data_IF_355207473004
#
_entry.id   IF_355207473004
#
_cell.length_a   1.000
_cell.length_b   1.000
_cell.length_c   1.000
_cell.angle_alpha   90.00
_cell.angle_beta   90.00
_cell.angle_gamma   90.00
#
_symmetry.space_group_name_H-M   'P 1'
#
loop_
_entity.id
_entity.type
_entity.pdbx_description
1 polymer ?
#
# COMPACT_ATOMS: atom_id res chain seq x y z
N UNK A 1 16.58 -4.59 -16.11
CA UNK A 1 15.82 -4.54 -14.81
C UNK A 1 16.50 -5.49 -13.78
N UNK A 2 16.99 -5.04 -12.88
CA UNK A 2 17.57 -5.50 -11.27
C UNK A 2 16.74 -6.44 -10.87
N UNK A 3 15.57 -6.15 -10.43
CA UNK A 3 14.58 -6.96 -9.47
C UNK A 3 13.09 -6.22 -9.97
N UNK A 4 12.24 -7.40 -10.07
CA UNK A 4 10.84 -7.47 -9.95
C UNK A 4 10.14 -7.72 -8.76
N UNK A 5 9.14 -7.33 -8.40
CA UNK A 5 8.87 -7.78 -7.43
C UNK A 5 7.03 -7.76 -7.50
N UNK A 6 6.04 -8.86 -6.75
CA UNK A 6 4.89 -8.67 -6.95
C UNK A 6 4.36 -10.00 -6.04
N UNK A 7 3.21 -8.93 -5.42
CA UNK A 7 2.70 -9.28 -4.09
C UNK A 7 0.97 -9.18 -4.61
N UNK A 8 0.26 -10.43 -4.37
CA UNK A 8 -0.64 -10.90 -4.92
C UNK A 8 -1.83 -11.56 -4.15
N UNK A 9 -3.08 -11.11 -3.20
CA UNK A 9 -4.21 -12.06 -2.58
C UNK A 9 -4.06 -11.99 -1.67
N UNK A 10 -4.11 -12.44 -0.21
CA UNK A 10 -4.34 -11.55 0.88
C UNK A 10 -5.71 -12.35 1.36
N UNK A 11 -5.69 -11.61 3.06
CA UNK A 11 -6.88 -12.46 3.53
C UNK A 11 -8.01 -11.73 3.44
N UNK A 12 -7.99 -10.55 3.89
CA UNK A 12 -9.40 -9.42 3.70
C UNK A 12 -9.26 -8.43 2.29
N UNK A 13 -10.18 -9.03 1.77
CA UNK A 13 -10.58 -7.47 0.45
C UNK A 13 -10.28 -6.44 1.10
N UNK A 14 -9.68 -5.10 0.19
CA UNK A 14 -9.48 -5.60 -0.94
C UNK A 14 -8.24 -6.54 -0.72
N UNK A 15 -7.78 -7.31 -2.23
CA UNK A 15 -6.21 -7.88 -2.27
C UNK A 15 -4.86 -6.87 -2.18
N UNK A 16 -4.24 -7.58 -0.97
CA UNK A 16 -3.10 -6.93 -0.96
C UNK A 16 -1.80 -6.44 -2.15
N UNK A 17 -2.78 -6.33 -3.28
CA UNK A 17 -2.08 -6.23 -4.51
C UNK A 17 -0.70 -4.99 -4.39
N UNK A 18 0.78 -5.29 -4.95
CA UNK A 18 1.62 -4.64 -4.79
C UNK A 18 2.46 -5.16 -6.02
N UNK A 19 3.17 -4.02 -6.82
CA UNK A 19 4.23 -4.30 -7.75
C UNK A 19 5.53 -3.21 -7.31
N UNK A 20 6.32 -3.52 -8.01
CA UNK A 20 7.62 -3.02 -8.18
C UNK A 20 8.59 -3.45 -9.03
N UNK A 21 9.18 -2.41 -10.31
CA UNK A 21 10.16 -3.11 -11.22
C UNK A 21 11.15 -2.02 -10.66
N UNK A 22 12.32 -2.06 -10.88
CA UNK A 22 13.68 -1.33 -10.90
C UNK A 22 14.49 -1.96 -11.82
N UNK A 23 14.94 -0.86 -12.67
CA UNK A 23 15.68 -0.57 -13.88
C UNK A 23 17.55 -0.49 -13.43
N UNK A 24 18.16 -1.01 -14.67
CA UNK A 24 19.62 -0.99 -14.43
C UNK A 24 20.50 0.23 -13.82
N UNK A 25 19.53 1.33 -14.42
CA UNK A 25 19.76 2.95 -14.48
C UNK A 25 19.69 3.26 -13.06
N UNK A 26 19.13 2.44 -11.95
CA UNK A 26 18.07 2.67 -10.72
C UNK A 26 16.66 3.48 -11.19
N UNK A 27 15.68 3.17 -12.46
CA UNK A 27 14.66 4.26 -12.75
C UNK A 27 13.98 2.96 -12.32
N UNK A 28 12.74 3.49 -11.26
CA UNK A 28 11.96 2.23 -10.66
C UNK A 28 9.77 2.83 -11.21
N UNK A 29 9.18 1.84 -11.28
CA UNK A 29 7.80 1.70 -11.17
C UNK A 29 6.94 1.16 -10.17
N UNK A 30 6.16 1.48 -9.32
CA UNK A 30 5.25 0.62 -8.69
C UNK A 30 4.30 1.39 -8.33
N UNK A 31 3.23 0.35 -8.10
CA UNK A 31 1.67 -0.06 -8.02
C UNK A 31 1.21 -0.59 -6.71
N UNK A 32 0.48 0.24 -6.41
CA UNK A 32 -0.61 -0.71 -4.85
C UNK A 32 -1.29 -0.17 -4.67
N UNK A 33 -2.30 -1.27 -4.21
CA UNK A 33 -3.69 -1.56 -3.87
C UNK A 33 -4.23 -0.93 -2.18
N UNK A 34 -2.74 -1.05 -1.54
CA UNK A 34 -2.76 -0.65 -0.56
C UNK A 34 -2.32 0.44 0.37
N UNK A 35 -2.46 0.80 1.85
CA UNK A 35 -2.03 2.20 2.51
C UNK A 35 -0.22 1.89 2.26
N UNK A 36 0.27 3.08 3.27
CA UNK A 36 -0.88 4.26 2.74
C UNK A 36 -1.25 5.11 1.75
N UNK A 37 -0.98 4.97 0.82
CA UNK A 37 -1.84 5.28 -0.28
C UNK A 37 -1.49 4.86 -1.53
N UNK A 38 -2.74 4.79 -2.26
CA UNK A 38 -3.02 4.01 -2.96
C UNK A 38 -2.69 4.43 -4.97
N UNK A 39 -2.12 3.68 -5.53
CA UNK A 39 -1.88 3.73 -7.07
C UNK A 39 -0.40 3.47 -7.82
N UNK A 40 -0.02 4.67 -8.34
CA UNK A 40 1.03 4.39 -9.18
C UNK A 40 2.54 5.53 -8.63
N UNK A 41 3.31 5.19 -8.27
CA UNK A 41 4.58 5.63 -7.80
C UNK A 41 6.21 5.29 -8.70
N UNK A 42 6.72 6.38 -9.02
CA UNK A 42 8.25 6.28 -9.89
C UNK A 42 9.09 7.51 -9.50
N UNK A 43 10.10 7.33 -9.65
CA UNK A 43 10.82 8.06 -10.02
C UNK A 43 12.60 7.41 -9.98
N UNK A 44 13.87 7.68 -9.35
CA UNK A 44 15.37 7.30 -9.39
C UNK A 44 15.36 7.21 -7.98
N UNK A 45 16.33 5.57 -7.70
CA UNK A 45 16.78 5.17 -6.64
C UNK A 45 17.98 6.02 -6.47
N UNK A 46 18.62 5.79 -5.09
CA UNK A 46 20.24 7.04 -4.96
C UNK A 46 20.56 5.82 -5.56
N UNK A 47 21.99 6.56 -5.67
CA UNK A 47 23.21 5.58 -6.12
C UNK A 47 23.60 4.32 -4.94
N UNK A 48 23.37 4.80 -3.99
CA UNK A 48 23.99 3.77 -2.94
C UNK A 48 22.66 2.70 -3.22
N UNK A 49 21.52 3.21 -2.58
CA UNK A 49 20.18 2.25 -2.82
C UNK A 49 20.82 1.06 -4.02
N UNK A 50 20.33 2.20 -5.19
CA UNK A 50 20.76 0.91 -6.87
C UNK A 50 22.44 0.11 -6.58
N UNK A 51 23.33 0.43 -5.86
CA UNK A 51 24.47 -0.48 -5.87
C UNK A 51 24.00 -1.55 -4.85
N UNK A 52 23.66 -1.79 -3.65
CA UNK A 52 23.13 -2.46 -2.42
C UNK A 52 21.93 -3.22 -3.30
N UNK A 53 20.73 -3.02 -3.90
CA UNK A 53 20.10 -3.70 -4.48
C UNK A 53 20.50 -4.42 -5.28
N UNK A 54 21.79 -3.81 -6.57
CA UNK A 54 22.12 -4.66 -7.44
C UNK A 54 23.37 -6.27 -6.56
N UNK A 55 23.90 -5.62 -5.66
CA UNK A 55 24.30 -6.89 -4.97
C UNK A 55 23.68 -7.57 -4.29
N UNK A 56 22.60 -7.44 -3.95
CA UNK A 56 21.89 -8.27 -3.57
C UNK A 56 20.71 -9.06 -4.51
N UNK A 57 20.69 -8.71 -5.27
CA UNK A 57 19.83 -9.37 -6.47
C UNK A 57 21.05 -10.66 -6.86
N UNK A 58 22.42 -9.93 -7.39
CA UNK A 58 23.36 -11.38 -7.62
C UNK A 58 23.58 -12.08 -6.71
N UNK A 59 23.45 -12.02 -5.47
CA UNK A 59 23.65 -13.04 -4.40
C UNK A 59 21.96 -13.86 -4.73
N UNK A 60 21.25 -13.11 -4.73
CA UNK A 60 19.91 -13.95 -4.83
C UNK A 60 20.02 -15.00 -5.79
N UNK A 61 20.33 -14.17 -7.12
CA UNK A 61 20.45 -14.87 -8.15
C UNK A 61 21.46 -16.37 -8.29
N UNK A 62 22.57 -15.90 -7.78
CA UNK A 62 23.62 -17.24 -7.37
C UNK A 62 23.17 -18.01 -6.24
N UNK A 63 22.37 -17.76 -5.74
CA UNK A 63 21.55 -18.89 -5.22
C UNK A 63 20.44 -20.18 -5.61
N UNK A 64 19.68 -19.32 -7.14
CA UNK A 64 19.28 -19.74 -7.64
C UNK A 64 17.79 -20.06 -7.47
N UNK A 65 16.75 -20.61 -7.71
CA UNK A 65 15.35 -20.37 -7.27
C UNK A 65 14.85 -20.94 -6.03
N UNK A 66 13.68 -20.54 -5.68
CA UNK A 66 13.10 -20.61 -4.57
C UNK A 66 11.78 -20.95 -4.81
N UNK A 67 10.86 -21.87 -3.79
CA UNK A 67 9.60 -21.84 -4.41
C UNK A 67 9.25 -22.27 -2.42
N UNK A 68 8.72 -21.37 -1.83
CA UNK A 68 7.68 -21.60 -0.78
C UNK A 68 6.33 -21.38 -1.43
N UNK A 69 5.57 -22.50 -1.73
CA UNK A 69 4.03 -21.80 -1.38
C UNK A 69 3.43 -21.20 -0.07
N UNK A 70 2.95 -20.47 -0.40
CA UNK A 70 2.40 -19.50 0.78
C UNK A 70 0.85 -20.77 1.11
N UNK A 71 0.25 -19.90 2.51
CA UNK A 71 -0.44 -20.68 3.24
C UNK A 71 -1.47 -20.28 2.55
N UNK A 72 -2.69 -20.80 2.81
CA UNK A 72 -3.96 -21.09 2.31
C UNK A 72 -4.59 -19.89 2.82
N UNK A 73 -4.66 -18.92 1.76
CA UNK A 73 -5.49 -17.42 2.36
C UNK A 73 -4.64 -16.13 2.42
N UNK A 74 -3.19 -16.11 2.35
CA UNK A 74 -2.13 -15.78 2.20
C UNK A 74 -1.70 -15.30 1.38
N UNK A 75 -1.20 -13.59 1.38
CA UNK A 75 -0.58 -12.92 0.31
C UNK A 75 0.67 -13.74 -0.64
N UNK A 76 0.64 -13.98 -1.83
CA UNK A 76 1.95 -14.24 -2.13
C UNK A 76 2.54 -13.41 -2.81
N UNK A 77 4.02 -13.59 -2.41
CA UNK A 77 4.94 -12.80 -2.81
C UNK A 77 5.85 -13.83 -3.80
N UNK A 78 6.03 -12.88 -4.91
CA UNK A 78 6.94 -13.54 -6.29
C UNK A 78 7.94 -12.17 -6.76
N UNK A 79 9.99 -12.92 -6.86
CA UNK A 79 10.85 -12.13 -7.15
C UNK A 79 10.91 -12.43 -8.27
N UNK A 80 11.47 -11.88 -9.00
CA UNK A 80 12.70 -12.06 -9.92
C UNK A 80 13.64 -10.73 -10.57
N UNK A 81 15.09 -12.10 -10.08
CA UNK A 81 16.05 -11.30 -10.63
C UNK A 81 16.29 -11.66 -12.15
N UNK A 82 17.84 -11.27 -12.50
CA UNK A 82 18.31 -12.14 -13.65
C UNK A 82 18.79 -13.38 -13.13
N UNK A 83 18.37 -14.52 -14.21
CA UNK A 83 18.87 -15.99 -14.22
C UNK A 83 18.18 -16.44 -12.63
N UNK A 84 17.31 -15.54 -12.10
CA UNK A 84 16.44 -16.73 -11.16
C UNK A 84 15.36 -16.01 -10.04
N UNK A 85 14.65 -16.63 -9.24
CA UNK A 85 12.83 -16.70 -9.35
C UNK A 85 13.10 -17.14 -7.76
N UNK A 86 12.00 -16.31 -6.81
CA UNK A 86 11.61 -16.88 -5.56
C UNK A 86 9.69 -16.70 -5.68
N UNK A 87 9.39 -17.44 -4.83
CA UNK A 87 7.94 -17.46 -4.68
C UNK A 87 8.02 -17.47 -3.02
N UNK A 88 7.16 -16.87 -2.17
CA UNK A 88 6.87 -16.98 -0.77
C UNK A 88 5.94 -16.55 -0.48
N UNK A 89 5.03 -16.48 1.28
CA UNK A 89 4.31 -15.89 1.27
C UNK A 89 4.60 -14.72 2.01
N UNK A 90 3.66 -13.59 2.01
CA UNK A 90 4.50 -12.19 2.54
C UNK A 90 4.70 -12.51 4.28
N UNK A 91 4.18 -12.85 4.54
CA UNK A 91 4.71 -13.19 6.13
C UNK A 91 5.86 -14.49 6.23
N UNK A 92 6.42 -15.18 4.96
CA UNK A 92 7.38 -15.80 5.23
C UNK A 92 8.74 -15.70 5.70
N UNK A 93 9.28 -16.01 6.36
CA UNK A 93 10.76 -15.99 6.68
C UNK A 93 11.65 -17.19 5.66
N UNK A 94 12.53 -16.27 5.15
CA UNK A 94 13.16 -16.62 4.41
C UNK A 94 15.03 -16.78 5.10
N UNK A 95 15.96 -17.63 4.74
CA UNK A 95 17.06 -17.51 5.22
C UNK A 95 17.90 -17.38 3.91
N UNK A 96 19.32 -16.53 3.95
CA UNK A 96 20.14 -16.53 2.93
C UNK A 96 20.08 -14.80 2.44
N UNK A 97 20.46 -15.37 0.89
CA UNK A 97 20.80 -14.28 -0.16
C UNK A 97 18.90 -13.58 -0.36
N UNK A 98 18.18 -14.37 -0.46
CA UNK A 98 16.55 -14.41 -0.88
C UNK A 98 15.84 -13.19 0.00
N UNK A 99 16.04 -13.54 1.36
CA UNK A 99 15.52 -13.08 2.59
C UNK A 99 16.21 -11.78 2.81
N UNK A 100 17.69 -11.54 2.34
CA UNK A 100 18.04 -10.78 2.94
C UNK A 100 17.56 -9.33 1.88
N UNK A 101 17.32 -9.85 0.29
CA UNK A 101 16.70 -9.06 -0.45
C UNK A 101 15.26 -8.72 -0.50
N UNK A 102 14.51 -9.99 0.27
CA UNK A 102 13.00 -9.74 0.37
C UNK A 102 13.06 -8.60 1.29
N UNK A 103 13.59 -8.51 2.24
CA UNK A 103 13.73 -7.19 3.77
C UNK A 103 13.94 -6.18 3.20
N UNK A 104 14.62 -6.15 2.38
CA UNK A 104 15.34 -5.02 1.81
C UNK A 104 14.56 -4.32 1.14
N UNK A 105 13.57 -5.07 -0.40
CA UNK A 105 12.46 -4.45 -0.82
C UNK A 105 11.50 -4.63 -0.51
N UNK A 106 10.89 -4.89 0.52
CA UNK A 106 9.79 -4.59 1.76
C UNK A 106 9.87 -3.42 2.30
N UNK A 107 10.80 -3.21 2.60
CA UNK A 107 11.64 -1.99 3.22
C UNK A 107 11.21 -0.63 2.09
N UNK A 108 12.41 -0.47 1.25
CA UNK A 108 12.08 0.08 -0.12
C UNK A 108 10.51 0.55 -0.40
N UNK A 109 9.93 -0.43 -0.47
CA UNK A 109 7.72 -0.54 -1.09
C UNK A 109 7.54 0.88 -0.54
N UNK A 110 7.90 0.62 1.28
CA UNK A 110 7.85 1.64 1.96
C UNK A 110 7.82 3.30 1.44
N UNK A 111 9.58 3.40 1.60
CA UNK A 111 10.16 4.60 1.08
C UNK A 111 9.84 4.91 -0.39
N UNK A 112 9.61 4.10 -1.20
CA UNK A 112 9.05 4.75 -2.22
C UNK A 112 7.59 5.58 -2.67
N UNK A 113 6.42 4.91 -1.19
CA UNK A 113 5.51 5.83 -1.72
C UNK A 113 5.54 7.31 -1.28
N UNK A 114 6.48 7.96 -0.83
CA UNK A 114 7.10 9.22 -1.25
C UNK A 114 7.05 9.70 -2.38
N UNK A 115 7.25 9.00 -3.58
CA UNK A 115 7.12 9.56 -5.06
C UNK A 115 6.42 9.31 -5.76
N UNK A 116 5.09 9.70 -5.16
CA UNK A 116 3.96 9.75 -5.81
C UNK A 116 3.64 10.11 -7.65
N UNK A 117 3.31 9.42 -8.69
CA UNK A 117 2.86 9.90 -9.66
C UNK A 117 1.51 10.29 -9.78
N UNK A 118 0.62 8.47 -9.50
CA UNK A 118 -0.80 9.04 -9.81
C UNK A 118 -0.91 8.37 -8.65
N UNK A 119 -1.64 8.68 -7.16
CA UNK A 119 -1.81 8.23 -5.95
C UNK A 119 -3.02 8.65 -5.55
N UNK A 120 -3.12 7.90 -4.10
CA UNK A 120 -4.62 8.73 -3.74
C UNK A 120 -4.04 8.46 -2.13
N UNK A 121 -4.04 9.32 -1.28
CA UNK A 121 -3.66 9.21 -0.03
C UNK A 121 -5.08 9.41 0.77
N UNK A 122 -4.90 9.58 1.95
CA UNK A 122 -5.98 9.78 3.35
C UNK A 122 -5.37 10.53 4.12
N UNK A 123 -6.23 11.96 4.28
CA UNK A 123 -6.04 12.80 5.43
C UNK A 123 -6.87 12.71 6.11
N UNK A 124 -6.65 12.61 7.55
CA UNK A 124 -7.56 12.51 8.94
C UNK A 124 -7.25 13.58 9.44
N UNK A 125 -8.88 15.01 9.78
CA UNK A 125 -8.32 16.12 10.40
C UNK A 125 -7.54 15.55 12.01
N UNK A 126 -6.60 17.09 12.43
CA UNK A 126 -6.59 16.37 13.76
C UNK A 126 -7.27 16.34 15.18
N UNK A 127 -8.85 16.47 14.82
CA UNK A 127 -9.58 16.64 15.58
C UNK A 127 -10.58 15.34 15.74
N UNK A 128 -10.01 14.53 14.09
CA UNK A 128 -10.31 13.51 13.85
C UNK A 128 -11.87 13.33 13.67
N UNK A 129 -12.62 14.60 13.50
CA UNK A 129 -14.35 15.08 12.81
C UNK A 129 -14.29 14.88 11.59
N UNK A 130 -13.14 14.91 10.50
CA UNK A 130 -12.93 15.33 9.19
C UNK A 130 -11.93 14.04 8.40
N UNK A 131 -12.41 13.55 7.37
CA UNK A 131 -11.87 12.34 6.35
C UNK A 131 -12.07 13.23 5.25
N UNK A 132 -10.98 12.80 4.47
CA UNK A 132 -10.59 13.18 2.57
C UNK A 132 -9.68 12.28 2.14
N UNK A 133 -9.99 11.65 1.06
CA UNK A 133 -9.71 11.35 -0.18
C UNK A 133 -8.49 12.72 -1.02
N UNK A 134 -7.31 12.80 -0.82
CA UNK A 134 -6.70 13.71 -1.60
C UNK A 134 -5.64 12.75 -2.86
N UNK A 135 -5.64 13.48 -3.60
CA UNK A 135 -4.53 13.38 -4.84
C UNK A 135 -3.01 13.49 -4.32
N UNK A 136 -2.52 12.40 -5.15
CA UNK A 136 -1.08 12.76 -4.84
C UNK A 136 -0.02 12.44 -6.09
N UNK A 137 0.56 13.45 -6.12
CA UNK A 137 0.80 13.09 -7.75
C UNK A 137 1.06 14.04 -8.86
N UNK A 138 1.40 13.90 -10.01
CA UNK A 138 1.68 14.81 -11.11
C UNK A 138 0.49 14.28 -12.31
N UNK A 139 0.31 13.31 -12.14
CA UNK A 139 -0.54 12.34 -13.53
C UNK A 139 -2.41 11.86 -12.63
N UNK A 140 -3.16 12.13 -13.58
CA UNK A 140 -4.42 11.68 -12.81
C UNK A 140 -4.46 10.20 -12.84
N UNK A 141 -5.85 9.75 -11.38
CA UNK A 141 -6.08 8.97 -11.27
C UNK A 141 -7.31 8.50 -11.25
N UNK A 142 -7.87 7.53 -12.13
CA UNK A 142 -9.05 7.35 -12.21
C UNK A 142 -10.18 6.69 -10.86
N UNK A 143 -10.79 7.42 -10.24
CA UNK A 143 -11.33 6.69 -9.15
C UNK A 143 -12.91 6.58 -8.65
N UNK A 144 -13.11 5.21 -8.55
CA UNK A 144 -15.00 4.78 -8.24
C UNK A 144 -15.35 5.04 -7.32
N UNK A 145 -15.81 5.83 -6.87
CA UNK A 145 -16.52 5.65 -5.54
C UNK A 145 -17.82 5.39 -5.52
N UNK A 146 -18.12 4.43 -5.93
CA UNK A 146 -19.34 3.39 -6.13
C UNK A 146 -19.64 2.86 -4.84
N UNK A 147 -18.54 2.17 -4.45
CA UNK A 147 -18.76 1.15 -3.39
C UNK A 147 -17.60 1.49 -2.32
N UNK A 148 -17.75 2.78 -1.92
CA UNK A 148 -16.84 3.71 -1.25
C UNK A 148 -17.27 3.03 0.20
N UNK A 149 -16.64 2.33 0.98
CA UNK A 149 -16.49 1.78 2.66
C UNK A 149 -15.85 2.90 3.29
N UNK A 150 -16.00 3.10 4.80
CA UNK A 150 -15.07 3.98 5.42
C UNK A 150 -15.30 3.28 6.70
N UNK A 151 -14.09 2.80 7.67
CA UNK A 151 -14.50 2.12 8.56
C UNK A 151 -13.59 3.13 9.82
N UNK A 152 -14.57 3.21 10.89
CA UNK A 152 -13.20 4.32 12.02
C UNK A 152 -13.25 3.36 13.17
N UNK A 153 -12.15 3.19 14.01
CA UNK A 153 -12.01 2.44 15.22
C UNK A 153 -11.41 3.04 16.17
N UNK A 154 -11.86 3.88 17.35
CA UNK A 154 -11.51 3.59 18.22
C UNK A 154 -10.08 2.90 19.13
N UNK A 155 -9.06 3.39 19.23
CA UNK A 155 -8.36 2.71 20.14
C UNK A 155 -7.88 3.28 21.45
N UNK A 156 -7.68 2.44 22.51
CA UNK A 156 -7.33 3.37 23.65
C UNK A 156 -6.06 2.11 23.85
N UNK A 157 -5.16 2.43 25.18
CA UNK A 157 -3.94 2.10 25.76
C UNK A 157 -4.20 0.20 25.08
N UNK A 158 -3.27 -0.44 25.08
CA UNK A 158 -2.68 -1.60 25.11
C UNK A 158 -3.84 -2.09 23.66
N UNK A 159 -4.34 -1.77 22.95
CA UNK A 159 -4.61 -1.96 21.80
C UNK A 159 -6.59 -2.31 22.18
N UNK A 160 -7.16 -1.57 23.52
CA UNK A 160 -8.04 -1.53 23.73
C UNK A 160 -8.93 -0.79 23.21
N UNK A 161 -10.23 -1.41 22.14
CA UNK A 161 -11.29 -1.01 21.18
C UNK A 161 -12.07 -0.49 22.25
N UNK A 162 -12.12 0.89 21.34
CA UNK A 162 -13.31 1.53 22.87
C UNK A 162 -14.42 2.19 22.01
N UNK A 163 -14.60 2.18 20.25
CA UNK A 163 -15.70 1.86 19.87
C UNK A 163 -15.19 1.85 18.23
N UNK A 164 -16.27 1.48 17.44
CA UNK A 164 -16.31 0.74 15.93
C UNK A 164 -17.40 1.21 15.39
N UNK A 165 -17.01 2.14 14.19
CA UNK A 165 -18.36 3.02 13.26
C UNK A 165 -18.02 2.30 12.12
N UNK A 166 -18.57 2.36 10.84
CA UNK A 166 -18.73 2.12 9.46
C UNK A 166 -20.14 3.22 9.31
N UNK A 167 -19.80 3.35 8.10
CA UNK A 167 -21.11 4.16 7.10
C UNK A 167 -21.63 2.88 6.39
N UNK A 168 -23.05 3.36 6.57
CA UNK A 168 -23.54 1.86 5.31
C UNK A 168 -23.31 2.41 4.13
N UNK A 169 -23.19 1.92 2.90
CA UNK A 169 -22.68 2.07 1.91
C UNK A 169 -23.65 2.83 1.05
N UNK A 170 -23.93 4.16 1.29
CA UNK A 170 -24.42 4.50 0.12
C UNK A 170 -23.37 6.29 -0.87
N UNK A 171 -23.43 6.43 -1.43
CA UNK A 171 -22.87 6.89 -2.80
C UNK A 171 -22.44 8.28 -2.96
N UNK A 172 -21.45 9.11 -3.75
CA UNK A 172 -22.00 9.67 -4.70
C UNK A 172 -20.61 10.75 -4.81
N UNK A 173 -19.99 11.43 -5.77
CA UNK A 173 -20.12 11.04 -7.85
C UNK A 173 -19.74 9.38 -7.78
N UNK A 174 -20.30 8.65 -8.81
CA UNK A 174 -20.05 7.13 -9.28
C UNK A 174 -18.23 7.12 -9.69
N UNK A 175 -17.80 8.07 -10.42
CA UNK A 175 -16.44 8.44 -11.07
C UNK A 175 -15.78 9.65 -10.64
N UNK A 176 -14.68 9.87 -10.91
CA UNK A 176 -14.19 11.22 -10.58
C UNK A 176 -12.37 10.80 -11.15
N UNK A 177 -11.91 11.75 -11.95
CA UNK A 177 -10.47 11.96 -12.45
C UNK A 177 -9.76 12.57 -10.91
N UNK A 178 -8.89 12.22 -10.45
CA UNK A 178 -8.25 12.54 -9.54
C UNK A 178 -6.92 12.83 -9.59
N UNK A 179 -6.76 14.37 -9.76
CA UNK A 179 -5.53 15.65 -10.99
C UNK A 179 -5.84 16.36 -10.27
N UNK A 180 -4.43 17.30 -10.05
CA UNK A 180 -4.20 18.75 -9.60
C UNK A 180 -4.91 19.16 -8.25
N UNK A 181 -4.17 19.25 -7.07
CA UNK A 181 -5.36 19.64 -6.26
C UNK A 181 -6.85 19.09 -5.71
N UNK A 182 -6.61 18.45 -6.21
CA UNK A 182 -8.21 17.23 -5.92
C UNK A 182 -8.16 16.38 -4.83
N UNK A 183 -9.42 16.82 -3.96
CA UNK A 183 -9.77 16.34 -3.18
C UNK A 183 -11.09 15.57 -2.94
N UNK A 184 -11.51 14.57 -2.09
CA UNK A 184 -13.07 14.25 -2.12
C UNK A 184 -13.33 14.01 -0.07
N UNK A 185 -14.03 14.86 0.27
CA UNK A 185 -14.59 14.78 1.50
C UNK A 185 -15.40 13.70 1.66
N UNK A 186 -14.87 13.04 2.92
CA UNK A 186 -16.00 11.87 3.45
C UNK A 186 -17.06 12.43 4.13
N UNK A 187 -17.82 11.25 4.09
CA UNK A 187 -19.00 11.22 5.10
C UNK A 187 -18.78 10.50 6.21
N UNK A 188 -17.95 11.38 7.33
CA UNK A 188 -17.06 10.76 8.33
C UNK A 188 -17.66 11.62 10.10
N UNK A 189 -19.38 11.30 9.80
CA UNK A 189 -19.63 11.54 10.99
C UNK A 189 -20.04 10.52 11.87
N UNK A 190 -18.98 9.83 12.61
CA UNK A 190 -19.00 8.68 13.14
C UNK A 190 -19.24 8.84 14.66
N UNK A 191 -18.82 10.15 15.46
CA UNK A 191 -19.25 10.09 17.30
C UNK A 191 -18.45 10.38 17.77
N UNK A 192 -17.37 9.09 17.22
CA UNK A 192 -16.01 8.64 18.32
C UNK A 192 -14.99 10.23 18.87
N UNK A 193 -14.93 9.93 19.61
CA UNK A 193 -13.73 10.82 20.53
C UNK A 193 -12.33 10.58 20.43
N UNK A 194 -11.33 10.68 19.73
CA UNK A 194 -9.92 10.82 19.68
C UNK A 194 -9.37 11.69 21.13
N UNK A 195 -7.89 11.69 21.51
CA UNK A 195 -7.83 12.64 22.85
C UNK A 195 -6.86 11.86 23.43
N UNK A 196 -6.34 12.39 24.99
CA UNK A 196 -5.25 11.96 25.45
C UNK A 196 -5.79 10.16 25.36
N UNK A 197 -4.65 9.42 25.65
CA UNK A 197 -4.72 8.29 25.44
C UNK A 197 -5.56 7.27 24.10
N UNK A 198 -6.02 7.90 23.19
CA UNK A 198 -6.92 7.53 22.44
C UNK A 198 -6.71 7.97 21.16
N UNK A 199 -6.37 6.94 20.59
CA UNK A 199 -6.36 7.22 18.86
C UNK A 199 -7.35 6.72 17.59
N UNK A 200 -7.62 7.26 17.05
CA UNK A 200 -8.58 7.20 15.79
C UNK A 200 -8.25 6.33 14.80
N UNK A 201 -8.19 4.48 14.36
CA UNK A 201 -7.83 4.33 12.81
C UNK A 201 -8.61 4.55 12.15
N UNK A 202 -8.71 4.66 10.85
CA UNK A 202 -9.74 5.17 9.50
C UNK A 202 -9.10 4.22 8.56
N UNK A 203 -10.06 3.78 7.61
CA UNK A 203 -9.71 2.41 6.77
C UNK A 203 -11.13 3.10 5.66
N UNK A 204 -10.36 3.17 4.45
CA UNK A 204 -11.41 3.98 3.35
C UNK A 204 -10.85 3.07 2.27
N UNK A 205 -12.24 1.91 1.75
CA UNK A 205 -11.66 1.03 0.55
C UNK A 205 -12.77 1.48 -0.36
N UNK A 206 -12.23 1.91 -1.82
CA UNK A 206 -13.01 2.71 -3.21
C UNK A 206 -12.07 1.35 -4.29
N UNK A 207 -12.40 2.13 -5.30
CA UNK A 207 -12.03 1.39 -6.71
C UNK A 207 -10.75 2.38 -7.63
N UNK A 208 -10.09 2.06 -7.71
CA UNK A 208 -9.39 3.01 -8.84
C UNK A 208 -9.68 2.18 -10.36
N UNK A 209 -9.10 2.89 -11.38
CA UNK A 209 -9.34 2.42 -12.76
C UNK A 209 -7.84 2.55 -13.24
N UNK A 210 -7.32 1.94 -14.08
CA UNK A 210 -5.79 1.77 -15.32
C UNK A 210 -5.84 1.50 -16.15
N UNK A 211 -5.65 1.97 -17.09
CA UNK A 211 -5.66 0.75 -18.27
C UNK A 211 -7.17 -0.01 -18.43
N UNK A 212 -8.06 0.73 -17.86
CA UNK A 212 -9.47 -0.08 -18.42
C UNK A 212 -9.76 -1.32 -17.15
N UNK A 213 -8.51 -1.50 -16.46
CA UNK A 213 -8.85 -2.25 -15.52
C UNK A 213 -9.01 -1.70 -13.85
N UNK A 214 -10.48 -2.31 -13.26
CA UNK A 214 -10.27 -1.57 -11.87
C UNK A 214 -10.27 -2.65 -11.14
N UNK A 215 -9.31 -1.86 -10.20
CA UNK A 215 -8.91 -2.48 -8.79
C UNK A 215 -9.55 -2.10 -7.68
N UNK A 216 -9.95 -2.52 -6.67
CA UNK A 216 -10.53 -2.16 -5.10
C UNK A 216 -9.00 -1.99 -4.37
N UNK A 217 -8.96 -0.57 -3.57
CA UNK A 217 -8.10 -0.58 -3.23
C UNK A 217 -8.56 0.13 -1.90
N UNK A 218 -7.33 0.03 -0.35
CA UNK A 218 -7.69 0.55 0.49
C UNK A 218 -6.28 1.60 0.85
N UNK A 219 -7.12 2.45 1.34
CA UNK A 219 -6.07 3.81 1.88
C UNK A 219 -6.77 3.64 3.69
N UNK A 220 -5.35 3.92 4.09
CA UNK A 220 -5.16 3.99 6.01
C UNK A 220 -4.94 4.76 6.48
N UNK A 221 -5.31 5.53 7.97
CA UNK A 221 -4.76 6.23 8.65
C UNK A 221 -4.59 5.61 9.89
N UNK A 222 -3.52 5.33 10.40
CA UNK A 222 -3.10 4.37 11.65
C UNK A 222 -2.22 4.52 12.38
N UNK A 223 -2.53 5.62 13.32
CA UNK A 223 -1.83 6.52 14.18
C UNK A 223 -1.43 5.51 15.57
N UNK A 224 0.27 5.56 15.81
CA UNK A 224 0.56 4.50 16.88
C UNK A 224 -0.63 4.33 17.98
N UNK A 225 -0.60 3.39 18.73
CA UNK A 225 -1.78 3.44 20.03
C UNK A 225 -0.95 3.37 20.90
N UNK A 226 -1.34 4.22 21.59
CA UNK A 226 -0.24 4.28 22.89
C UNK A 226 -0.54 3.30 24.21
N UNK A 227 0.86 2.55 24.46
CA UNK A 227 0.98 1.72 25.45
C UNK A 227 0.16 2.20 26.83
#
# INVERSE_FOLDING_TARGET
MIVSYARIGGRVPPPDNEGLQVEDDGSFTMWRSIAPSVGRFAGKLSADELSRLKTEAEKAAAQGDVSRPPTMDGSAERFQVEGATATMGSDDYIEGPWGELATHVRKLLGELVSMPQAAVGLEVGEDGRSARLVHLGDKPLAVDLSKLSIRAVLWGRGFRKLGDWSTPAKPGPVQAEASDSWNAPLPFDHGLKPGKNKVLHVYVTFAVSENGQRADVRVEHTPAVPA
#
